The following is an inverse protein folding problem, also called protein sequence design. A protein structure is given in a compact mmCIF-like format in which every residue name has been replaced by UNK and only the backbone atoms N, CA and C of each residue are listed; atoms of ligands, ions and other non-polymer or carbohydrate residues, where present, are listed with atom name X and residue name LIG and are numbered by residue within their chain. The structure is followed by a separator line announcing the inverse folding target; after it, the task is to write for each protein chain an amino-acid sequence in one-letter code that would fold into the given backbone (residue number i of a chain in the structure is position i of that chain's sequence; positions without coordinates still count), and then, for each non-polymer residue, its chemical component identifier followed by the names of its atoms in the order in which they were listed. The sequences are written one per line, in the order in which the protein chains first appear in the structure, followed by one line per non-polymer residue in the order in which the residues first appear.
data_IF_137603397689
#
_entry.id   IF_137603397689
#
_cell.length_a   1.000
_cell.length_b   1.000
_cell.length_c   1.000
_cell.angle_alpha   90.00
_cell.angle_beta   90.00
_cell.angle_gamma   90.00
#
_symmetry.space_group_name_H-M   'P 1'
#
loop_
_entity.id
_entity.type
_entity.pdbx_description
1 polymer ?
#
# COMPACT_ATOMS: atom_id res chain seq x y z
N UNK A 1 -6.10 24.62 -49.62
CA UNK A 1 -5.90 23.18 -49.13
C UNK A 1 -4.48 23.10 -48.32
N UNK A 2 -3.41 23.19 -48.87
CA UNK A 2 -2.11 22.97 -47.68
C UNK A 2 -1.58 24.27 -47.01
N UNK A 3 -2.38 25.38 -46.68
CA UNK A 3 -2.25 26.44 -45.81
C UNK A 3 -3.30 25.94 -44.54
N UNK A 4 -4.29 25.64 -44.60
CA UNK A 4 -5.31 25.05 -43.46
C UNK A 4 -4.83 24.20 -43.15
N UNK A 5 -3.92 23.08 -43.59
CA UNK A 5 -3.60 22.07 -43.06
C UNK A 5 -2.48 22.00 -41.79
N UNK A 6 -1.50 23.13 -42.49
CA UNK A 6 -0.71 24.12 -41.85
C UNK A 6 -1.03 24.40 -40.74
N UNK A 7 -2.18 25.25 -40.69
CA UNK A 7 -2.79 26.42 -39.64
C UNK A 7 -3.33 25.22 -38.60
N UNK A 8 -4.21 24.05 -39.04
CA UNK A 8 -4.62 23.07 -38.32
C UNK A 8 -3.66 22.35 -37.28
N UNK A 9 -2.78 21.69 -37.90
CA UNK A 9 -1.36 21.08 -37.27
C UNK A 9 -0.59 22.19 -36.14
N UNK A 10 -0.33 23.42 -36.40
CA UNK A 10 0.25 24.37 -35.57
C UNK A 10 -1.19 24.56 -34.12
N UNK A 11 -2.35 24.48 -34.38
CA UNK A 11 -3.29 24.45 -33.72
C UNK A 11 -3.34 23.23 -32.49
N UNK A 12 -3.31 22.02 -33.41
CA UNK A 12 -2.90 20.96 -32.75
C UNK A 12 -1.54 20.72 -32.28
N UNK A 13 -0.80 21.55 -32.48
CA UNK A 13 0.92 21.29 -31.80
C UNK A 13 0.80 22.52 -30.63
N UNK A 14 0.18 23.37 -31.06
CA UNK A 14 -0.28 24.38 -29.40
C UNK A 14 -1.52 23.51 -28.33
N UNK A 15 -2.29 23.07 -28.92
CA UNK A 15 -3.25 22.25 -27.88
C UNK A 15 -2.45 21.04 -27.36
N UNK A 16 -1.61 20.51 -27.73
CA UNK A 16 -0.53 18.81 -27.38
C UNK A 16 0.13 20.21 -26.41
N UNK A 17 0.94 20.94 -26.77
CA UNK A 17 1.68 21.90 -25.66
C UNK A 17 1.07 22.19 -24.48
N UNK A 18 -0.31 22.71 -24.45
CA UNK A 18 -1.51 22.27 -23.42
C UNK A 18 -1.68 21.75 -22.84
N UNK A 19 -1.80 20.13 -23.60
CA UNK A 19 -2.31 18.89 -23.59
C UNK A 19 -1.46 17.78 -22.67
N UNK A 20 -0.54 18.17 -23.07
CA UNK A 20 1.10 17.13 -22.41
C UNK A 20 1.69 17.67 -21.43
N UNK A 21 1.89 17.72 -20.55
CA UNK A 21 1.54 16.58 -19.63
C UNK A 21 0.96 16.55 -17.90
N UNK A 22 0.51 15.44 -17.86
CA UNK A 22 0.64 15.32 -16.15
C UNK A 22 2.05 14.87 -15.58
N UNK A 23 2.97 16.11 -16.48
CA UNK A 23 4.50 16.05 -15.53
C UNK A 23 4.03 16.12 -13.82
N UNK A 24 3.97 15.26 -13.30
CA UNK A 24 4.21 14.46 -12.42
C UNK A 24 5.64 14.78 -12.25
N UNK A 25 6.55 15.49 -12.54
CA UNK A 25 8.08 15.65 -12.66
C UNK A 25 8.57 16.43 -12.07
N UNK A 26 9.28 16.48 -11.28
CA UNK A 26 10.45 17.34 -10.28
C UNK A 26 11.25 16.22 -10.66
N UNK A 27 12.62 17.08 -10.62
CA UNK A 27 13.56 17.07 -10.89
C UNK A 27 14.58 16.05 -9.59
N UNK A 28 13.75 15.74 -8.70
CA UNK A 28 14.12 15.11 -7.32
C UNK A 28 14.16 13.47 -7.79
N UNK A 29 15.13 12.82 -8.50
CA UNK A 29 15.19 11.99 -8.62
C UNK A 29 15.26 10.62 -7.56
N UNK A 30 14.86 9.75 -7.47
CA UNK A 30 15.38 8.70 -6.71
C UNK A 30 16.38 8.76 -6.25
N UNK A 31 17.76 9.15 -7.06
CA UNK A 31 19.10 8.65 -7.56
C UNK A 31 19.48 9.41 -5.97
N UNK A 32 19.27 10.62 -5.72
CA UNK A 32 19.16 11.24 -4.49
C UNK A 32 18.90 10.79 -3.03
N UNK A 33 17.56 9.82 -3.32
CA UNK A 33 17.72 9.46 -1.74
C UNK A 33 18.84 7.96 -1.81
N UNK A 34 19.68 8.53 -1.18
CA UNK A 34 20.31 7.46 -0.66
C UNK A 34 20.59 6.84 0.64
N UNK A 35 20.69 5.79 0.67
CA UNK A 35 20.40 4.70 1.97
C UNK A 35 21.93 4.69 2.19
N UNK A 36 21.89 4.61 3.55
CA UNK A 36 23.67 4.25 3.94
C UNK A 36 24.63 4.78 3.93
N UNK A 37 24.54 5.75 4.42
CA UNK A 37 25.84 6.62 4.40
C UNK A 37 26.32 6.50 4.94
N UNK A 38 28.00 6.35 4.99
CA UNK A 38 29.35 5.71 5.49
C UNK A 38 29.55 6.98 6.92
N UNK A 39 30.29 6.69 7.55
CA UNK A 39 30.52 7.86 8.70
C UNK A 39 31.80 8.63 8.43
N UNK A 40 32.86 8.34 7.21
CA UNK A 40 33.53 8.70 6.75
C UNK A 40 33.22 9.71 5.67
N UNK A 41 34.69 10.80 5.42
CA UNK A 41 34.14 11.47 4.28
C UNK A 41 33.35 11.22 3.05
N UNK A 42 33.49 10.25 2.59
CA UNK A 42 32.24 10.01 1.42
C UNK A 42 30.54 9.52 2.12
N UNK A 43 30.85 9.50 3.30
CA UNK A 43 29.29 9.56 4.55
C UNK A 43 29.02 10.74 4.26
N UNK A 44 29.84 11.71 4.80
CA UNK A 44 29.37 13.63 4.69
C UNK A 44 28.48 13.65 3.13
N UNK A 45 29.11 13.57 2.54
CA UNK A 45 28.78 13.79 0.96
C UNK A 45 27.30 12.87 0.79
N UNK A 46 27.37 12.00 1.25
CA UNK A 46 26.19 11.14 1.10
C UNK A 46 25.11 11.73 1.81
N UNK A 47 25.47 12.18 3.26
CA UNK A 47 23.90 12.93 3.98
C UNK A 47 23.92 14.07 3.57
N UNK A 48 24.59 14.94 2.80
CA UNK A 48 24.23 16.04 2.31
C UNK A 48 23.41 15.76 1.40
N UNK A 49 23.92 15.02 0.28
CA UNK A 49 22.65 14.53 -0.85
C UNK A 49 20.93 14.27 0.02
N UNK A 50 21.27 13.29 0.95
CA UNK A 50 20.10 13.18 1.39
C UNK A 50 19.09 14.17 2.40
N UNK A 51 20.12 15.12 2.56
CA UNK A 51 19.58 16.21 3.44
C UNK A 51 18.92 17.30 2.43
N UNK A 52 19.53 17.33 1.04
CA UNK A 52 19.10 18.37 -0.07
C UNK A 52 17.40 17.25 -0.59
N UNK A 53 17.88 16.27 -0.47
CA UNK A 53 16.75 15.58 -0.87
C UNK A 53 15.37 15.71 0.04
N UNK A 54 15.82 15.71 0.93
CA UNK A 54 14.41 15.95 2.55
C UNK A 54 14.29 17.41 2.28
N UNK A 55 14.67 18.07 2.31
CA UNK A 55 14.55 19.92 1.99
C UNK A 55 13.46 19.75 0.91
N UNK A 56 14.05 19.28 -0.29
CA UNK A 56 13.35 19.21 -1.45
C UNK A 56 11.80 18.97 -1.25
N UNK A 57 11.70 17.28 -0.85
CA UNK A 57 10.41 16.78 -0.69
C UNK A 57 9.80 17.67 0.69
N UNK A 58 9.92 18.20 1.27
CA UNK A 58 9.16 19.28 2.39
C UNK A 58 8.59 20.38 1.80
N UNK A 59 9.55 21.02 0.78
CA UNK A 59 9.50 22.17 -0.05
C UNK A 59 7.98 21.93 -0.94
N UNK A 60 8.23 20.43 -1.64
CA UNK A 60 6.82 20.08 -2.52
C UNK A 60 5.98 19.87 -1.69
N UNK A 61 6.00 19.21 -0.26
CA UNK A 61 5.12 18.79 0.60
C UNK A 61 4.10 20.11 1.14
N UNK A 62 4.88 21.31 1.61
CA UNK A 62 4.12 22.23 1.42
C UNK A 62 3.64 22.96 0.47
N UNK A 63 4.19 23.11 -0.80
CA UNK A 63 3.58 23.66 -1.96
C UNK A 63 2.07 22.71 -2.10
N UNK A 64 2.62 21.44 -1.67
CA UNK A 64 1.26 20.76 -1.78
C UNK A 64 -0.15 21.21 -0.95
N UNK A 65 0.46 21.02 0.36
CA UNK A 65 -0.76 21.72 1.32
C UNK A 65 -1.31 22.90 0.82
N UNK A 66 -0.42 24.39 0.09
CA UNK A 66 -0.79 25.64 0.34
C UNK A 66 -2.03 24.95 -1.10
N UNK A 67 -1.59 24.89 -2.24
CA UNK A 67 -1.75 24.79 -3.27
C UNK A 67 -3.23 23.95 -3.01
N UNK A 68 -3.86 22.87 -2.51
CA UNK A 68 -5.03 22.40 -1.82
C UNK A 68 -5.79 23.36 -1.43
N UNK A 69 -5.48 24.07 -0.03
CA UNK A 69 -6.15 25.15 0.63
C UNK A 69 -6.67 26.49 -0.24
N UNK A 70 -5.40 26.97 -1.13
CA UNK A 70 -6.24 27.95 -2.46
C UNK A 70 -7.51 27.22 -3.27
N UNK A 71 -7.02 25.97 -3.39
CA UNK A 71 -8.38 25.53 -4.59
C UNK A 71 -9.60 25.41 -3.51
N UNK A 72 -9.34 24.35 -2.25
CA UNK A 72 -10.55 24.41 -1.60
C UNK A 72 -11.62 26.22 -1.95
N UNK A 73 -10.32 26.71 -1.13
CA UNK A 73 -11.22 28.61 -0.98
C UNK A 73 -11.80 28.82 -2.14
N UNK A 74 -11.09 29.09 -2.87
CA UNK A 74 -11.53 29.29 -4.44
C UNK A 74 -12.51 28.60 -4.74
N UNK A 75 -12.90 27.29 -4.98
CA UNK A 75 -13.99 26.85 -4.92
C UNK A 75 -14.80 27.05 -4.32
N UNK A 76 -14.78 27.67 -2.90
CA UNK A 76 -16.09 28.18 -2.13
C UNK A 76 -16.56 29.79 -2.48
N UNK A 77 -15.30 30.39 -2.86
CA UNK A 77 -15.81 31.81 -3.29
C UNK A 77 -16.45 31.76 -5.02
N UNK A 78 -16.32 30.51 -5.77
CA UNK A 78 -16.25 30.92 -7.16
C UNK A 78 -18.15 30.12 -7.32
N UNK A 79 -18.55 29.23 -5.98
CA UNK A 79 -19.67 28.65 -6.09
C UNK A 79 -20.84 29.16 -4.93
N UNK A 80 -20.35 30.52 -4.17
CA UNK A 80 -21.17 30.71 -2.86
C UNK A 80 -21.05 32.34 -2.77
N UNK A 81 -22.06 32.97 -3.35
CA UNK A 81 -21.94 34.58 -3.19
C UNK A 81 -21.35 35.16 -1.90
N UNK A 82 -21.58 35.03 -0.88
CA UNK A 82 -21.75 35.48 0.60
C UNK A 82 -20.42 35.02 1.54
N UNK A 83 -19.11 33.58 0.74
CA UNK A 83 -18.55 32.98 1.63
C UNK A 83 -17.22 34.07 1.39
N UNK A 84 -17.02 34.12 3.20
CA UNK A 84 -15.74 34.84 3.93
C UNK A 84 -15.30 33.68 4.25
N UNK A 85 -13.67 33.21 4.08
CA UNK A 85 -12.69 32.55 4.96
C UNK A 85 -12.47 32.71 5.82
N UNK A 86 -12.94 32.06 6.81
CA UNK A 86 -12.20 32.61 8.41
C UNK A 86 -10.86 31.70 8.85
N UNK A 87 -9.66 32.74 8.21
CA UNK A 87 -8.32 31.99 8.06
C UNK A 87 -8.00 31.76 9.69
N UNK A 88 -8.36 32.14 10.80
CA UNK A 88 -8.30 32.07 12.29
C UNK A 88 -8.50 31.02 12.85
N UNK A 89 -9.72 30.51 12.60
CA UNK A 89 -10.82 29.31 13.06
C UNK A 89 -9.28 28.73 12.09
N UNK A 90 -9.15 28.40 10.90
CA UNK A 90 -8.62 27.52 9.91
C UNK A 90 -6.80 27.08 10.60
N UNK A 91 -6.28 28.05 10.97
CA UNK A 91 -5.17 28.18 11.96
C UNK A 91 -5.70 27.43 13.13
N UNK A 92 -6.42 27.61 14.28
CA UNK A 92 -6.38 26.61 15.36
C UNK A 92 -6.76 25.52 14.80
N UNK A 93 -7.61 25.02 14.32
CA UNK A 93 -8.08 24.17 13.76
C UNK A 93 -6.94 23.38 13.26
N UNK A 94 -6.26 23.50 12.29
CA UNK A 94 -5.17 23.09 11.35
C UNK A 94 -3.73 22.75 12.46
N UNK A 95 -3.64 23.24 13.18
CA UNK A 95 -2.48 23.69 14.65
C UNK A 95 -3.15 22.18 15.71
N UNK A 96 -4.66 22.27 15.86
CA UNK A 96 -4.88 21.44 16.49
C UNK A 96 -4.76 19.87 16.40
N UNK A 97 -5.31 19.73 14.72
CA UNK A 97 -5.26 18.12 14.18
C UNK A 97 -3.34 18.03 14.15
N UNK A 98 -2.82 18.82 13.93
CA UNK A 98 -1.07 18.75 13.54
C UNK A 98 -0.19 18.38 15.18
N UNK A 99 -1.08 18.94 16.31
CA UNK A 99 -0.49 18.89 17.45
C UNK A 99 -0.82 17.25 18.38
N UNK A 100 -2.02 17.35 17.37
CA UNK A 100 -2.46 15.08 17.87
C UNK A 100 -1.71 14.40 17.43
N UNK A 101 -1.01 14.61 16.67
CA UNK A 101 -0.24 13.73 15.81
C UNK A 101 1.06 13.53 16.06
N UNK A 102 1.52 14.53 16.98
CA UNK A 102 2.72 14.25 17.93
C UNK A 102 2.98 13.10 19.19
N UNK A 103 3.86 12.41 19.10
CA UNK A 103 3.76 11.94 20.03
C UNK A 103 4.71 11.98 21.39
N UNK A 104 4.97 11.19 22.27
CA UNK A 104 5.60 12.08 23.86
C UNK A 104 6.66 11.80 22.94
N UNK A 105 7.68 12.88 23.63
CA UNK A 105 9.03 13.54 23.26
C UNK A 105 9.42 13.34 22.39
N UNK A 106 8.53 14.01 21.13
CA UNK A 106 8.90 13.99 19.62
C UNK A 106 9.51 15.71 19.39
N UNK A 107 10.27 15.79 18.47
CA UNK A 107 11.57 16.34 18.12
C UNK A 107 11.14 17.37 18.02
N UNK A 108 9.99 17.70 17.44
CA UNK A 108 9.18 19.27 17.09
C UNK A 108 8.06 18.99 18.09
N UNK A 109 8.16 20.65 18.73
CA UNK A 109 7.66 20.78 19.62
C UNK A 109 5.77 21.96 19.18
N UNK A 110 4.98 21.81 20.32
CA UNK A 110 4.04 22.18 19.84
C UNK A 110 3.65 23.76 19.31
N UNK A 111 4.84 24.23 19.89
CA UNK A 111 5.26 25.67 19.16
C UNK A 111 6.07 25.65 18.39
N UNK A 112 6.20 24.73 17.41
CA UNK A 112 7.04 25.12 16.39
C UNK A 112 5.69 24.70 15.38
N UNK A 113 5.23 23.89 15.40
CA UNK A 113 3.61 23.46 14.14
C UNK A 113 2.60 24.45 14.52
N UNK A 114 2.56 25.23 15.60
CA UNK A 114 1.58 26.59 15.41
C UNK A 114 2.60 27.35 14.87
N UNK A 115 3.30 28.11 14.86
CA UNK A 115 4.31 28.84 13.95
C UNK A 115 4.83 28.13 12.53
N UNK A 116 4.83 27.26 11.99
CA UNK A 116 4.57 26.51 10.86
C UNK A 116 3.15 26.52 10.31
N UNK A 117 2.38 26.30 11.26
CA UNK A 117 0.36 26.09 10.44
C UNK A 117 0.03 28.14 10.46
N UNK A 118 0.92 28.72 11.36
CA UNK A 118 0.61 30.34 11.11
C UNK A 118 1.01 30.70 9.69
N UNK A 119 2.36 30.91 9.03
CA UNK A 119 3.10 30.95 7.93
C UNK A 119 2.52 30.10 7.13
N UNK A 120 1.61 29.11 6.63
CA UNK A 120 1.61 28.47 5.64
C UNK A 120 0.21 29.20 5.78
N UNK A 121 -1.25 29.49 6.27
CA UNK A 121 -2.29 30.15 6.82
C UNK A 121 -2.14 31.08 5.93
N UNK A 122 -1.32 32.21 6.53
CA UNK A 122 -0.58 33.36 6.32
C UNK A 122 -0.35 33.75 4.70
N UNK A 123 0.50 32.43 4.06
CA UNK A 123 0.08 32.39 2.76
C UNK A 123 -0.54 31.77 1.86
N UNK A 124 -1.67 31.38 2.28
CA UNK A 124 -2.39 30.60 1.74
C UNK A 124 -3.83 32.13 1.57
N UNK A 125 -3.86 33.10 2.62
CA UNK A 125 -4.65 33.73 2.95
C UNK A 125 -4.39 35.23 1.68
N UNK A 126 -2.91 35.79 1.77
CA UNK A 126 -2.54 36.39 1.24
C UNK A 126 -2.91 36.28 -0.56
N UNK A 127 -2.70 35.27 -0.97
CA UNK A 127 -3.11 34.47 -2.37
C UNK A 127 -4.79 34.11 -2.72
N UNK A 128 -5.52 34.04 -1.61
CA UNK A 128 -6.77 33.47 -1.28
C UNK A 128 -7.24 34.93 -0.82
N UNK A 129 -7.16 35.79 -1.11
CA UNK A 129 -7.50 37.49 -1.21
C UNK A 129 -8.81 37.79 -2.28
N UNK A 130 -8.58 37.14 -3.02
CA UNK A 130 -9.32 37.48 -4.50
C UNK A 130 -9.77 36.34 -5.12
N UNK A 131 -10.72 36.40 -5.89
CA UNK A 131 -10.87 35.07 -7.23
C UNK A 131 -9.82 35.34 -7.74
N UNK A 132 -9.10 34.23 -7.84
CA UNK A 132 -7.59 33.74 -8.89
C UNK A 132 -8.19 33.28 -10.20
N UNK A 133 -7.77 33.61 -11.15
CA UNK A 133 -8.15 32.89 -12.79
C UNK A 133 -6.99 31.74 -13.07
N UNK A 134 -5.99 31.31 -12.34
CA UNK A 134 -5.40 30.34 -12.19
C UNK A 134 -5.30 29.12 -11.56
N UNK A 135 -5.20 28.26 -11.66
CA UNK A 135 -5.36 26.95 -11.02
C UNK A 135 -3.88 26.61 -10.02
N UNK A 136 -3.94 26.47 -8.53
CA UNK A 136 -2.58 26.31 -7.94
C UNK A 136 -2.21 24.88 -8.18
N UNK A 137 -1.43 24.61 -8.99
CA UNK A 137 -0.70 23.80 -9.33
C UNK A 137 0.31 23.46 -8.49
N UNK A 138 0.18 21.65 -8.86
CA UNK A 138 1.37 21.18 -7.26
C UNK A 138 2.11 20.10 -8.05
N UNK A 139 2.96 19.57 -7.48
CA UNK A 139 3.64 17.73 -7.56
C UNK A 139 2.98 17.27 -6.66
N UNK A 140 2.52 15.86 -6.85
CA UNK A 140 2.09 15.09 -6.01
C UNK A 140 3.54 14.64 -5.31
N UNK A 141 3.34 14.73 -4.49
CA UNK A 141 4.79 14.37 -3.05
C UNK A 141 5.02 12.99 -3.03
N UNK A 142 6.56 12.98 -3.68
CA UNK A 142 7.08 11.36 -3.71
C UNK A 142 7.61 10.92 -2.70
N UNK A 143 6.52 9.64 -2.27
CA UNK A 143 7.77 9.19 -1.23
C UNK A 143 9.00 8.43 -1.55
N UNK A 144 10.46 8.87 -0.67
CA UNK A 144 11.15 7.89 -0.95
C UNK A 144 10.88 6.87 -0.19
N UNK A 145 11.05 5.58 -0.70
CA UNK A 145 10.63 4.00 -0.27
C UNK A 145 11.08 3.38 0.89
N UNK A 146 11.86 4.91 1.49
CA UNK A 146 12.50 4.36 2.70
C UNK A 146 11.24 4.66 4.16
N UNK A 147 10.57 5.47 3.26
CA UNK A 147 8.98 5.42 4.18
C UNK A 147 8.40 4.11 4.81
N UNK A 148 8.40 3.21 3.69
CA UNK A 148 8.50 1.31 3.71
C UNK A 148 9.43 0.89 4.43
N UNK A 149 11.06 1.39 4.41
CA UNK A 149 12.16 0.45 4.77
C UNK A 149 12.74 0.50 6.06
N UNK A 150 12.47 2.30 6.14
CA UNK A 150 12.89 2.30 7.78
C UNK A 150 11.91 1.26 8.74
N UNK A 151 10.35 1.52 8.86
CA UNK A 151 9.66 0.92 9.31
C UNK A 151 10.13 -0.97 9.83
N UNK A 152 10.13 -1.50 8.22
CA UNK A 152 10.23 -2.52 8.07
C UNK A 152 11.85 -3.34 9.10
N UNK A 153 12.55 -1.96 8.98
CA UNK A 153 14.08 -2.18 9.69
C UNK A 153 13.89 -2.19 11.30
N UNK A 154 12.75 -1.28 11.81
CA UNK A 154 13.41 -1.37 13.31
C UNK A 154 12.34 -2.04 13.88
N UNK A 155 11.57 -1.99 13.40
CA UNK A 155 9.71 -2.91 13.75
C UNK A 155 9.86 -4.86 13.43
N UNK A 156 10.40 -5.30 12.48
CA UNK A 156 10.22 -6.92 12.01
C UNK A 156 11.64 -7.43 11.86
N UNK A 157 11.57 -8.46 12.70
CA UNK A 157 12.96 -9.09 12.66
C UNK A 157 12.87 -9.75 10.78
N UNK A 158 13.68 -8.94 10.26
CA UNK A 158 14.43 -9.28 9.14
C UNK A 158 13.97 -11.05 8.55
N UNK A 159 14.73 -11.72 9.47
CA UNK A 159 14.37 -13.03 9.22
C UNK A 159 13.16 -13.46 8.68
N UNK A 160 12.57 -13.19 9.49
CA UNK A 160 11.27 -13.74 9.91
C UNK A 160 10.28 -13.34 8.48
N UNK A 161 10.60 -11.75 7.82
CA UNK A 161 10.46 -11.10 6.89
C UNK A 161 10.54 -11.71 5.66
N UNK A 162 11.32 -12.23 5.52
CA UNK A 162 12.53 -13.43 4.44
C UNK A 162 11.86 -14.58 4.61
N UNK A 163 11.78 -15.34 5.64
CA UNK A 163 11.07 -16.89 5.53
C UNK A 163 9.27 -16.62 5.17
N UNK A 164 9.00 -15.26 5.41
CA UNK A 164 7.40 -15.41 4.80
C UNK A 164 7.84 -15.08 3.47
N UNK A 165 8.33 -14.47 3.38
CA UNK A 165 8.29 -14.00 1.60
C UNK A 165 8.51 -15.60 0.84
N UNK A 166 9.89 -16.52 1.12
CA UNK A 166 9.87 -17.81 0.86
C UNK A 166 8.52 -18.82 0.99
N UNK A 167 7.52 -18.05 2.11
CA UNK A 167 6.38 -19.10 2.12
C UNK A 167 5.24 -18.67 0.81
N UNK A 168 5.74 -17.57 0.21
CA UNK A 168 4.51 -17.15 -0.82
C UNK A 168 5.18 -17.44 -1.73
N UNK A 169 6.29 -17.63 -2.20
CA UNK A 169 6.67 -18.67 -4.11
C UNK A 169 6.68 -19.66 -3.69
N UNK A 170 6.31 -20.41 -5.20
CA UNK A 170 6.08 -21.97 -5.73
C UNK A 170 6.70 -21.85 -6.07
N UNK A 171 7.73 -23.06 -4.91
CA UNK A 171 8.71 -23.52 -5.55
C UNK A 171 8.73 -24.80 -6.02
N UNK A 172 7.42 -25.48 -6.88
CA UNK A 172 7.01 -26.69 -7.06
C UNK A 172 7.53 -26.82 -8.59
N UNK A 173 6.91 -25.17 -9.37
CA UNK A 173 7.25 -24.80 -10.69
C UNK A 173 8.88 -24.68 -11.27
N UNK A 174 9.47 -25.63 -11.87
CA UNK A 174 10.50 -25.39 -12.70
C UNK A 174 11.10 -24.55 -13.50
N UNK A 175 10.28 -23.25 -13.53
CA UNK A 175 10.35 -21.73 -14.63
C UNK A 175 11.31 -20.91 -13.31
N UNK A 176 11.72 -20.04 -14.20
CA UNK A 176 12.64 -18.84 -13.46
C UNK A 176 11.80 -17.83 -13.01
N UNK A 177 12.44 -17.34 -12.19
CA UNK A 177 11.38 -16.67 -10.74
C UNK A 177 11.28 -15.30 -11.02
N UNK A 178 10.00 -14.76 -11.29
CA UNK A 178 9.67 -13.28 -12.18
C UNK A 178 10.98 -12.24 -10.91
N UNK A 179 11.12 -12.70 -9.89
CA UNK A 179 12.14 -11.78 -8.94
C UNK A 179 13.55 -11.50 -9.54
N UNK A 180 13.97 -12.17 -10.53
CA UNK A 180 15.07 -12.64 -11.67
C UNK A 180 15.29 -10.54 -11.84
N UNK A 181 13.97 -9.90 -12.12
CA UNK A 181 14.03 -8.46 -12.66
C UNK A 181 14.61 -7.91 -11.75
N UNK A 182 14.91 -7.78 -10.26
CA UNK A 182 15.57 -6.74 -9.54
C UNK A 182 16.76 -7.27 -8.85
N UNK A 183 17.62 -8.21 -9.66
CA UNK A 183 18.88 -8.30 -9.38
C UNK A 183 19.82 -7.97 -10.30
N UNK A 184 20.77 -6.76 -9.94
CA UNK A 184 21.68 -6.61 -10.45
C UNK A 184 22.05 -6.73 -11.50
N UNK A 185 22.93 -6.58 -12.82
CA UNK A 185 23.95 -7.15 -13.32
C UNK A 185 24.44 -7.77 -13.02
N UNK A 186 25.37 -8.27 -11.97
CA UNK A 186 26.68 -8.79 -11.48
C UNK A 186 26.10 -9.88 -10.82
N UNK A 187 24.72 -9.89 -9.98
CA UNK A 187 23.97 -10.91 -8.89
C UNK A 187 22.84 -11.68 -10.22
N UNK A 188 22.78 -10.75 -11.85
CA UNK A 188 21.94 -11.66 -11.89
C UNK A 188 22.71 -12.69 -12.92
N UNK A 189 23.76 -12.85 -13.31
CA UNK A 189 24.98 -13.41 -13.85
C UNK A 189 25.03 -14.81 -13.22
N UNK A 190 25.34 -14.90 -12.05
CA UNK A 190 25.45 -15.87 -11.04
C UNK A 190 24.40 -16.26 -11.29
N UNK A 191 22.77 -15.61 -10.48
CA UNK A 191 21.42 -16.15 -10.42
C UNK A 191 20.85 -17.23 -11.47
N UNK A 192 21.37 -17.05 -13.12
CA UNK A 192 21.09 -17.24 -14.38
C UNK A 192 22.11 -18.49 -14.15
N UNK A 193 22.84 -18.77 -13.96
CA UNK A 193 24.04 -19.87 -13.84
C UNK A 193 23.24 -21.13 -13.23
N UNK A 194 22.76 -21.06 -11.43
CA UNK A 194 22.04 -21.36 -11.05
C UNK A 194 20.86 -22.40 -11.92
N UNK A 195 19.98 -21.61 -12.62
CA UNK A 195 19.11 -21.68 -13.52
C UNK A 195 19.59 -21.85 -14.84
N UNK A 196 20.61 -22.18 -15.54
CA UNK A 196 21.33 -22.56 -16.32
C UNK A 196 21.11 -24.43 -16.55
N UNK A 197 20.81 -25.18 -15.27
CA UNK A 197 20.97 -26.62 -15.31
C UNK A 197 19.91 -27.12 -15.80
N UNK A 198 18.73 -26.01 -15.50
CA UNK A 198 17.42 -26.58 -15.92
C UNK A 198 16.65 -27.21 -17.27
N UNK A 199 17.66 -28.24 -17.72
CA UNK A 199 17.34 -28.64 -19.37
C UNK A 199 16.64 -29.90 -19.30
N UNK A 200 16.55 -30.47 -18.50
CA UNK A 200 16.01 -31.54 -17.73
C UNK A 200 14.86 -31.77 -16.83
N UNK A 201 13.30 -31.89 -17.43
CA UNK A 201 12.08 -31.64 -16.60
C UNK A 201 12.18 -32.90 -15.69
N UNK A 202 13.19 -33.42 -14.71
CA UNK A 202 13.18 -34.04 -13.55
C UNK A 202 12.88 -33.12 -12.35
N UNK A 203 11.51 -33.57 -12.04
CA UNK A 203 11.35 -32.57 -10.89
C UNK A 203 12.25 -32.12 -9.44
N UNK A 204 13.28 -33.47 -9.20
CA UNK A 204 14.11 -33.20 -8.14
C UNK A 204 15.14 -32.68 -8.41
N UNK A 205 15.59 -32.18 -10.18
CA UNK A 205 16.52 -31.22 -10.05
C UNK A 205 16.20 -29.52 -10.16
N UNK A 206 14.78 -29.63 -9.77
CA UNK A 206 13.93 -28.04 -9.37
C UNK A 206 14.08 -28.19 -8.08
N UNK A 207 13.72 -29.45 -7.38
CA UNK A 207 14.29 -29.25 -5.66
C UNK A 207 15.62 -28.23 -5.51
N UNK A 208 16.38 -28.74 -6.23
CA UNK A 208 17.99 -28.58 -5.74
C UNK A 208 18.04 -27.07 -6.18
N UNK A 209 17.82 -26.59 -7.62
CA UNK A 209 17.71 -25.41 -8.11
C UNK A 209 16.68 -24.51 -7.17
N UNK A 210 16.02 -24.58 -6.25
CA UNK A 210 15.27 -23.55 -5.42
C UNK A 210 15.88 -24.04 -4.36
N UNK A 211 16.38 -24.72 -3.70
CA UNK A 211 17.75 -25.12 -2.66
C UNK A 211 18.85 -24.01 -2.76
N UNK A 212 19.34 -24.39 -3.87
CA UNK A 212 20.72 -23.23 -4.06
C UNK A 212 19.78 -21.53 -4.39
N UNK A 213 18.84 -21.46 -5.28
CA UNK A 213 18.46 -20.13 -5.27
C UNK A 213 17.92 -19.60 -3.95
N UNK A 214 17.47 -20.17 -2.79
CA UNK A 214 17.11 -19.91 -1.24
C UNK A 214 18.62 -19.23 -0.70
N UNK A 215 19.50 -20.30 -0.74
CA UNK A 215 20.67 -20.06 -0.36
C UNK A 215 21.58 -18.55 -0.43
N UNK A 216 21.59 -18.63 -2.24
CA UNK A 216 21.55 -17.50 -3.16
C UNK A 216 21.30 -15.92 -2.61
N UNK A 217 19.65 -15.96 -2.38
CA UNK A 217 19.01 -14.96 -2.32
C UNK A 217 19.73 -14.89 -0.54
N UNK A 218 19.78 -15.78 0.32
CA UNK A 218 19.97 -15.49 1.85
C UNK A 218 21.51 -14.64 1.96
N UNK A 219 22.12 -15.30 1.16
CA UNK A 219 23.89 -14.62 0.78
C UNK A 219 24.05 -12.95 0.21
N UNK A 220 22.74 -13.17 -0.70
CA UNK A 220 22.65 -11.23 -1.18
C UNK A 220 22.87 -10.66 0.33
N UNK A 221 23.37 -9.11 -0.12
CA UNK A 221 23.52 -7.92 0.91
C UNK A 221 21.76 -7.59 1.47
N UNK A 222 21.69 -7.49 2.66
CA UNK A 222 20.23 -6.88 2.96
C UNK A 222 19.14 -5.67 2.21
N UNK A 223 19.88 -4.93 1.52
CA UNK A 223 19.27 -3.77 0.35
C UNK A 223 18.35 -5.07 -0.77
N UNK A 224 19.42 -6.22 -1.26
CA UNK A 224 18.68 -6.50 -1.90
C UNK A 224 17.69 -8.14 -1.63
N UNK A 225 17.80 -8.37 -0.31
CA UNK A 225 16.99 -9.19 0.52
C UNK A 225 15.69 -8.74 0.78
N UNK A 226 15.81 -7.00 1.00
CA UNK A 226 14.85 -6.49 1.05
C UNK A 226 14.17 -6.25 0.09
N UNK A 227 14.32 -5.86 -1.06
CA UNK A 227 14.09 -5.52 -2.47
C UNK A 227 13.26 -6.52 -3.45
N UNK A 228 13.42 -8.19 -2.40
CA UNK A 228 13.25 -9.55 -3.00
C UNK A 228 11.80 -9.75 -2.28
N UNK A 229 11.90 -9.57 -0.82
CA UNK A 229 10.79 -9.32 -0.08
C UNK A 229 9.86 -8.42 -0.34
N UNK A 230 10.03 -7.57 -0.57
CA UNK A 230 9.06 -5.99 -1.47
C UNK A 230 8.23 -6.60 -2.53
N UNK A 231 9.50 -7.27 -3.74
CA UNK A 231 8.86 -7.48 -4.94
C UNK A 231 7.98 -9.15 -4.44
N UNK A 232 7.75 -9.99 -4.03
CA UNK A 232 7.09 -11.15 -3.31
C UNK A 232 5.90 -10.41 -2.58
N UNK A 233 5.91 -9.92 -1.37
CA UNK A 233 4.80 -8.78 -1.11
C UNK A 233 3.62 -8.41 -2.22
N UNK A 234 4.64 -7.57 -3.03
CA UNK A 234 3.91 -6.77 -4.17
C UNK A 234 3.08 -7.89 -5.02
N UNK A 235 4.03 -8.72 -5.63
CA UNK A 235 3.26 -9.84 -6.56
C UNK A 235 1.93 -10.55 -5.94
N UNK A 236 2.16 -10.91 -4.62
CA UNK A 236 1.54 -11.93 -3.95
C UNK A 236 0.29 -10.64 -3.71
N UNK A 237 0.18 -9.46 -3.57
CA UNK A 237 -0.91 -8.10 -3.47
C UNK A 237 -1.62 -7.93 -4.65
N UNK A 238 -0.48 -8.16 -5.64
CA UNK A 238 -1.27 -7.80 -7.33
C UNK A 238 -2.22 -9.02 -7.62
N UNK A 239 -1.64 -10.07 -6.82
CA UNK A 239 -2.61 -11.45 -7.20
C UNK A 239 -3.55 -11.06 -6.24
N UNK A 240 -3.36 -11.00 -5.12
CA UNK A 240 -4.62 -10.51 -4.32
C UNK A 240 -5.50 -9.41 -4.49
N UNK A 241 -5.21 -8.53 -5.79
CA UNK A 241 -5.62 -7.21 -5.43
C UNK A 241 -7.14 -7.44 -6.26
N UNK A 242 -8.31 -7.29 -5.36
CA UNK A 242 -9.39 -7.14 -5.68
C UNK A 242 -9.41 -5.77 -6.39
N UNK A 243 -8.73 -4.88 -7.66
CA UNK A 243 -9.12 -3.90 -8.82
C UNK A 243 -10.99 -4.06 -8.79
N UNK A 244 -11.10 -5.47 -9.27
CA UNK A 244 -12.18 -5.16 -9.82
C UNK A 244 -13.62 -4.70 -8.71
N UNK A 245 -13.24 -5.11 -7.59
CA UNK A 245 -14.44 -4.50 -6.23
C UNK A 245 -14.99 -3.09 -6.95
N UNK A 246 -13.92 -2.38 -7.54
CA UNK A 246 -13.87 -0.80 -7.98
C UNK A 246 -14.78 -0.66 -8.93
N UNK A 247 -14.91 -1.45 -9.59
CA UNK A 247 -15.76 -2.16 -10.87
C UNK A 247 -17.25 -1.74 -10.66
N UNK A 248 -17.30 -2.71 -9.50
CA UNK A 248 -18.59 -3.33 -9.06
C UNK A 248 -19.48 -2.24 -8.49
N UNK A 249 -20.93 -2.70 -9.13
CA UNK A 249 -22.16 -1.59 -8.32
C UNK A 249 -22.41 -1.88 -7.16
N UNK A 250 -22.50 -0.99 -6.69
CA UNK A 250 -23.15 -1.25 -4.59
C UNK A 250 -23.86 -2.75 -4.76
N UNK A 251 -24.83 -2.94 -5.57
CA UNK A 251 -25.37 -4.73 -5.34
C UNK A 251 -24.55 -5.46 -5.90
N UNK A 252 -23.84 -5.66 -6.82
CA UNK A 252 -22.76 -6.72 -7.25
C UNK A 252 -21.83 -6.62 -5.92
N UNK A 253 -21.01 -5.39 -5.29
CA UNK A 253 -20.20 -5.55 -3.61
C UNK A 253 -20.62 -6.18 -3.18
N UNK A 254 -22.14 -5.88 -2.63
CA UNK A 254 -22.63 -6.98 -1.57
C UNK A 254 -22.92 -8.20 -2.06
N UNK A 255 -23.15 -8.44 -3.50
CA UNK A 255 -23.41 -9.58 -3.55
C UNK A 255 -22.09 -11.19 -3.13
N UNK A 256 -21.09 -9.75 -3.64
CA UNK A 256 -19.53 -10.73 -3.97
C UNK A 256 -19.03 -11.01 -2.10
N UNK A 257 -19.34 -9.67 -1.65
CA UNK A 257 -18.97 -9.60 -0.43
C UNK A 257 -19.82 -10.94 0.65
N UNK A 258 -20.88 -10.73 0.08
CA UNK A 258 -21.99 -11.95 0.94
C UNK A 258 -21.65 -13.19 0.69
N UNK A 259 -21.29 -13.74 -0.59
CA UNK A 259 -20.56 -14.74 -0.60
C UNK A 259 -19.50 -15.20 -0.46
N UNK A 260 -18.35 -14.38 -0.65
CA UNK A 260 -17.35 -14.76 -0.29
C UNK A 260 -17.19 -14.39 1.55
N UNK A 261 -18.02 -14.11 2.21
CA UNK A 261 -18.15 -13.77 4.06
C UNK A 261 -18.70 -14.84 4.55
N UNK A 262 -19.72 -16.03 4.14
CA UNK A 262 -20.07 -16.87 4.07
C UNK A 262 -19.32 -18.09 4.28
N UNK A 263 -19.21 -18.53 5.73
CA UNK A 263 -18.70 -19.17 6.39
C UNK A 263 -19.28 -20.97 6.30
N UNK A 264 -20.54 -20.49 6.32
CA UNK A 264 -21.54 -22.01 6.13
C UNK A 264 -20.96 -22.94 4.62
N UNK A 265 -20.68 -22.22 3.45
CA UNK A 265 -20.17 -22.57 2.46
C UNK A 265 -18.56 -23.35 2.14
N UNK A 266 -17.91 -24.24 1.63
CA UNK A 266 -16.91 -24.57 1.29
C UNK A 266 -16.67 -23.73 0.45
N UNK A 267 -14.72 -23.14 0.14
CA UNK A 267 -14.33 -22.52 -0.77
C UNK A 267 -14.60 -22.55 -2.27
N UNK A 268 -14.27 -24.19 -2.38
CA UNK A 268 -14.83 -24.80 -3.98
C UNK A 268 -16.52 -24.24 -4.23
N UNK A 269 -17.39 -24.06 -3.85
CA UNK A 269 -18.54 -23.56 -3.71
C UNK A 269 -18.54 -22.11 -3.96
N UNK A 270 -17.64 -20.99 -3.04
CA UNK A 270 -17.57 -19.80 -3.33
C UNK A 270 -17.30 -19.60 -4.99
N UNK A 271 -15.84 -20.15 -4.97
CA UNK A 271 -15.46 -19.99 -6.35
C UNK A 271 -16.20 -20.49 -7.79
N UNK A 272 -17.50 -21.30 -7.32
CA UNK A 272 -18.03 -21.59 -8.69
C UNK A 272 -19.15 -20.91 -8.68
N UNK A 273 -19.85 -20.21 -7.50
CA UNK A 273 -21.27 -19.45 -7.84
C UNK A 273 -20.55 -17.93 -7.55
N UNK A 274 -18.77 -17.33 -7.34
CA UNK A 274 -18.48 -16.15 -8.11
C UNK A 274 -18.13 -16.87 -9.53
N UNK A 275 -17.33 -17.41 -10.22
CA UNK A 275 -17.38 -17.81 -11.27
C UNK A 275 -18.22 -17.72 -11.96
N UNK A 276 -19.60 -18.66 -12.15
CA UNK A 276 -20.85 -18.01 -13.30
C UNK A 276 -21.10 -16.88 -12.86
N UNK A 277 -21.17 -15.72 -11.64
CA UNK A 277 -21.79 -14.73 -11.83
C UNK A 277 -20.72 -13.40 -12.46
N UNK A 278 -19.46 -14.07 -12.27
CA UNK A 278 -18.66 -13.22 -12.65
C UNK A 278 -18.68 -12.92 -14.47
N UNK A 279 -18.89 -14.44 -15.02
CA UNK A 279 -18.77 -14.17 -16.02
C UNK A 279 -19.69 -13.76 -16.55
N UNK A 280 -21.33 -13.46 -16.07
CA UNK A 280 -22.77 -13.02 -16.40
C UNK A 280 -22.36 -11.86 -15.92
N UNK A 281 -21.85 -11.04 -15.27
CA UNK A 281 -22.17 -9.48 -14.51
C UNK A 281 -20.99 -8.57 -15.07
N UNK A 282 -19.83 -9.20 -15.13
CA UNK A 282 -18.19 -8.53 -14.78
C UNK A 282 -17.92 -7.90 -16.59
N UNK A 283 -17.70 -6.77 -16.85
CA UNK A 283 -17.09 -6.09 -17.98
C UNK A 283 -16.00 -7.25 -17.92
N UNK A 284 -15.40 -7.50 -19.63
CA UNK A 284 -13.95 -7.73 -19.89
C UNK A 284 -12.73 -7.44 -19.33
N UNK A 285 -12.75 -6.13 -18.96
CA UNK A 285 -12.24 -5.62 -17.91
C UNK A 285 -11.68 -6.17 -16.66
N UNK A 286 -13.06 -5.89 -16.08
CA UNK A 286 -12.93 -6.49 -14.92
C UNK A 286 -13.07 -7.98 -14.43
N UNK A 287 -13.38 -8.77 -15.26
CA UNK A 287 -13.33 -10.10 -15.36
C UNK A 287 -11.93 -10.94 -15.56
N UNK A 288 -10.58 -10.11 -16.62
CA UNK A 288 -9.83 -10.91 -15.99
C UNK A 288 -9.10 -10.50 -14.76
N UNK A 289 -8.78 -9.21 -14.26
CA UNK A 289 -8.81 -9.07 -12.78
C UNK A 289 -9.04 -10.15 -12.34
N UNK A 290 -11.12 -9.92 -11.74
CA UNK A 290 -11.53 -11.07 -11.46
C UNK A 290 -10.83 -12.81 -11.20
N UNK A 291 -11.06 -13.25 -12.48
CA UNK A 291 -10.24 -14.27 -12.70
C UNK A 291 -9.20 -14.82 -11.77
N UNK A 292 -7.79 -13.83 -12.41
CA UNK A 292 -7.15 -13.38 -11.27
C UNK A 292 -7.07 -13.99 -9.86
N UNK A 293 -7.82 -13.21 -9.31
CA UNK A 293 -8.53 -13.32 -7.71
C UNK A 293 -8.81 -14.75 -7.49
N UNK A 294 -9.99 -14.71 -8.14
CA UNK A 294 -9.97 -16.36 -8.20
C UNK A 294 -9.26 -17.26 -7.95
N UNK A 295 -8.48 -17.62 -8.88
CA UNK A 295 -7.39 -18.15 -8.69
C UNK A 295 -6.22 -18.49 -7.73
N UNK A 296 -6.16 -17.22 -7.49
CA UNK A 296 -5.14 -16.47 -5.97
C UNK A 296 -5.79 -17.53 -5.04
N UNK A 297 -7.32 -16.95 -4.72
CA UNK A 297 -7.92 -17.56 -3.83
C UNK A 297 -8.13 -18.77 -3.49
N UNK A 298 -8.23 -19.74 -4.62
CA UNK A 298 -8.30 -21.23 -4.75
C UNK A 298 -6.84 -21.68 -4.67
N UNK A 299 -5.87 -21.27 -4.98
CA UNK A 299 -4.00 -21.62 -4.59
C UNK A 299 -3.88 -21.36 -2.99
N UNK A 300 -4.44 -20.13 -2.44
CA UNK A 300 -4.98 -19.98 -1.16
C UNK A 300 -5.70 -20.95 -0.27
N UNK A 301 -6.78 -21.39 -0.74
CA UNK A 301 -7.11 -22.81 0.19
C UNK A 301 -6.66 -23.87 -0.10
N UNK A 302 -6.06 -24.39 -1.30
CA UNK A 302 -5.26 -25.86 -1.36
C UNK A 302 -4.04 -25.47 -0.42
N UNK A 303 -3.32 -24.38 -0.12
CA UNK A 303 -2.49 -24.48 0.24
C UNK A 303 -2.70 -24.47 2.00
N UNK A 304 -3.67 -23.72 2.17
CA UNK A 304 -4.13 -24.31 3.15
C UNK A 304 -4.87 -25.48 4.29
N UNK A 305 -5.75 -25.98 3.30
CA UNK A 305 -6.07 -27.27 3.36
C UNK A 305 -4.83 -28.39 3.75
N UNK A 306 -3.85 -28.56 2.60
CA UNK A 306 -2.51 -28.96 2.74
C UNK A 306 -2.26 -28.75 4.43
N UNK A 307 -2.35 -27.62 4.92
CA UNK A 307 -1.81 -27.11 6.40
C UNK A 307 -2.57 -28.08 7.51
N UNK A 308 -3.85 -28.19 7.13
CA UNK A 308 -4.90 -28.32 8.18
C UNK A 308 -4.69 -29.75 8.24
N UNK A 309 -4.09 -30.74 6.89
CA UNK A 309 -4.08 -32.24 7.20
C UNK A 309 -2.66 -32.20 7.58
N UNK A 310 -1.84 -31.48 7.57
CA UNK A 310 -0.57 -31.86 8.84
C UNK A 310 -0.45 -31.46 10.03
N UNK A 311 -2.20 -31.21 10.46
CA UNK A 311 -2.66 -30.69 11.85
C UNK A 311 -2.30 -32.11 12.70
N UNK A 312 -2.13 -31.79 13.90
CA UNK A 312 -2.13 -32.90 14.93
C UNK A 312 -3.63 -33.32 15.16
N UNK A 313 -4.19 -34.59 15.26
CA UNK A 313 -5.76 -35.09 15.55
C UNK A 313 -6.38 -33.96 16.39
N UNK A 314 -6.12 -33.61 18.03
CA UNK A 314 -6.14 -32.97 18.46
C UNK A 314 -6.75 -31.19 18.35
N UNK A 315 -5.38 -30.79 17.13
CA UNK A 315 -5.63 -29.50 16.27
C UNK A 315 -6.78 -29.25 15.61
N UNK A 316 -7.14 -30.66 14.83
CA UNK A 316 -7.66 -30.69 13.96
C UNK A 316 -9.44 -30.88 14.47
N UNK A 317 -9.32 -31.33 15.50
CA UNK A 317 -10.35 -31.39 16.50
C UNK A 317 -11.28 -30.10 16.67
N UNK A 318 -9.94 -28.96 17.54
CA UNK A 318 -10.20 -27.78 17.70
C UNK A 318 -10.39 -26.63 16.38
N UNK A 319 -10.07 -27.19 15.50
CA UNK A 319 -10.10 -26.34 14.09
C UNK A 319 -11.31 -26.19 13.73
N UNK A 320 -12.31 -27.93 13.59
CA UNK A 320 -13.41 -28.23 13.34
C UNK A 320 -14.09 -27.07 14.46
N UNK A 321 -13.52 -27.08 15.58
CA UNK A 321 -14.95 -26.81 16.98
C UNK A 321 -15.29 -25.05 16.33
N UNK A 322 -13.84 -24.37 15.83
CA UNK A 322 -13.61 -23.25 15.89
C UNK A 322 -14.82 -23.17 14.64
N UNK A 323 -14.47 -23.52 13.38
CA UNK A 323 -15.26 -23.59 12.79
C UNK A 323 -17.28 -23.60 13.03
N UNK A 324 -17.31 -24.38 13.48
CA UNK A 324 -18.53 -24.67 13.84
C UNK A 324 -19.14 -23.50 14.68
N UNK A 325 -18.37 -22.89 15.60
CA UNK A 325 -18.93 -21.78 16.31
C UNK A 325 -18.91 -20.67 15.63
N UNK A 326 -17.97 -20.75 14.35
CA UNK A 326 -18.14 -19.71 13.20
C UNK A 326 -19.39 -19.31 12.54
N UNK A 327 -19.66 -20.54 12.25
CA UNK A 327 -21.36 -20.92 11.48
C UNK A 327 -22.46 -20.57 12.17
N UNK A 328 -22.15 -20.76 13.38
CA UNK A 328 -23.43 -20.81 14.40
C UNK A 328 -23.13 -19.03 14.46
N UNK A 329 -22.04 -18.92 15.15
CA UNK A 329 -22.27 -17.14 14.70
C UNK A 329 -22.69 -15.81 13.73
N UNK A 330 -22.38 -17.02 12.73
CA UNK A 330 -23.19 -15.90 11.63
C UNK A 330 -24.65 -16.24 11.36
N UNK A 331 -25.05 -17.54 11.72
CA UNK A 331 -27.00 -17.95 11.59
C UNK A 331 -27.64 -16.85 12.55
N UNK A 332 -26.66 -16.74 13.88
CA UNK A 332 -27.15 -16.23 14.69
C UNK A 332 -27.23 -14.36 14.44
N UNK A 333 -26.47 -14.16 13.44
CA UNK A 333 -26.13 -12.78 13.28
C UNK A 333 -27.09 -12.50 12.11
N UNK A 334 -26.98 -13.33 11.27
CA UNK A 334 -28.44 -13.33 9.81
C UNK A 334 -29.63 -13.25 10.90
N UNK A 335 -29.96 -13.47 11.82
CA UNK A 335 -31.56 -13.80 12.00
C UNK A 335 -31.75 -12.57 12.70
N UNK A 336 -31.18 -11.85 12.86
CA UNK A 336 -31.32 -10.41 13.74
C UNK A 336 -31.67 -9.37 12.83
N UNK A 337 -32.44 -8.30 12.78
CA UNK A 337 -32.85 -7.14 12.25
C UNK A 337 -31.86 -6.16 11.77
N UNK A 338 -32.10 -5.96 10.34
CA UNK A 338 -31.46 -4.93 9.95
C UNK A 338 -30.51 -3.62 10.95
N UNK A 339 -31.32 -3.05 11.48
CA UNK A 339 -31.07 -2.52 12.26
C UNK A 339 -30.66 -2.96 13.73
N UNK A 340 -30.59 -3.58 14.37
CA UNK A 340 -29.88 -4.72 15.24
C UNK A 340 -28.67 -4.89 14.92
N UNK A 341 -28.60 -5.69 13.80
CA UNK A 341 -26.94 -5.23 12.95
C UNK A 341 -26.28 -4.54 12.64
N UNK A 342 -26.94 -3.10 12.01
CA UNK A 342 -26.32 -1.90 12.27
C UNK A 342 -26.23 -1.25 13.54
N UNK A 343 -26.67 -1.16 14.30
CA UNK A 343 -26.50 -1.29 15.87
C UNK A 343 -25.21 -2.24 16.94
N UNK A 344 -25.12 -3.47 16.29
CA UNK A 344 -24.18 -3.99 16.48
C UNK A 344 -23.07 -3.90 16.08
N UNK A 345 -22.87 -3.81 14.55
CA UNK A 345 -21.77 -3.35 13.43
C UNK A 345 -21.02 -1.96 14.05
N UNK A 346 -21.72 -0.86 14.57
CA UNK A 346 -21.21 0.29 14.91
C UNK A 346 -20.59 0.14 16.18
N UNK A 347 -20.40 -0.70 17.61
CA UNK A 347 -20.85 -1.05 18.46
C UNK A 347 -19.11 -1.76 18.22
N UNK A 348 -19.15 -2.77 17.25
CA UNK A 348 -18.05 -3.57 16.89
C UNK A 348 -16.79 -3.03 16.46
N UNK A 349 -17.68 -1.42 15.58
CA UNK A 349 -16.21 -0.45 15.06
C UNK A 349 -15.17 0.11 16.16
N UNK A 350 -16.28 0.52 17.06
CA UNK A 350 -15.85 1.15 18.47
C UNK A 350 -14.86 0.23 18.92
N UNK A 351 -15.25 -0.88 19.34
CA UNK A 351 -14.59 -1.86 20.00
C UNK A 351 -13.23 -2.24 19.22
N UNK A 352 -12.78 -2.38 18.10
CA UNK A 352 -11.94 -2.82 17.20
C UNK A 352 -10.62 -1.46 17.31
N UNK A 353 -11.49 0.03 17.41
CA UNK A 353 -10.55 1.01 17.69
C UNK A 353 -10.24 0.60 19.07
N UNK A 354 -10.85 0.27 19.68
CA UNK A 354 -10.37 0.02 21.20
C UNK A 354 -9.30 -0.78 21.66
N UNK A 355 -9.74 -2.08 20.74
CA UNK A 355 -8.70 -3.22 20.90
C UNK A 355 -7.13 -3.26 20.45
N UNK A 356 -6.69 -2.26 19.07
CA UNK A 356 -6.21 -1.77 18.71
C UNK A 356 -4.94 -0.87 19.11
N UNK A 357 -5.31 0.08 19.96
CA UNK A 357 -5.25 1.15 21.13
C UNK A 357 -4.60 0.03 22.07
N UNK A 358 -5.54 -1.02 22.96
CA UNK A 358 -5.27 -1.58 23.76
C UNK A 358 -3.71 -2.54 23.42
N UNK A 359 -3.82 -3.47 22.31
CA UNK A 359 -3.20 -4.00 21.96
C UNK A 359 -1.56 -3.66 21.53
N UNK A 360 -1.53 -2.23 21.30
CA UNK A 360 -0.50 -0.87 21.32
C UNK A 360 -0.07 -0.97 22.19
N UNK A 361 -0.92 -0.39 23.16
CA UNK A 361 -0.27 -0.22 24.91
C UNK A 361 0.37 -1.56 25.43
N UNK A 362 -0.50 -2.58 25.02
CA UNK A 362 0.42 -4.10 25.44
C UNK A 362 1.70 -4.18 25.13
N UNK A 363 1.81 -4.07 23.65
CA UNK A 363 2.96 -4.19 23.32
C UNK A 363 3.98 -3.20 23.88
N UNK A 364 3.78 -1.78 23.81
CA UNK A 364 4.31 -1.00 24.36
C UNK A 364 4.88 -0.97 26.22
N UNK A 365 3.45 -1.70 27.04
CA UNK A 365 4.25 -2.36 28.27
C UNK A 365 5.13 -3.23 28.44
N UNK A 366 5.06 -4.35 27.43
CA UNK A 366 5.64 -5.38 27.68
C UNK A 366 7.06 -4.64 26.88
N UNK A 367 7.56 -3.80 26.59
CA UNK A 367 9.07 -2.96 26.30
C UNK A 367 9.60 -2.47 27.86
N UNK A 368 8.57 -1.85 28.23
CA UNK A 368 8.87 -1.30 29.54
C UNK A 368 9.64 -1.92 30.65
N UNK A 369 9.01 -2.86 30.73
CA UNK A 369 9.17 -4.20 31.80
C UNK A 369 10.61 -4.95 31.87
N UNK A 370 11.59 -5.00 30.65
CA UNK A 370 12.25 -5.30 30.23
C UNK A 370 13.69 -4.52 30.39
N UNK A 371 13.14 -3.18 31.26
CA UNK A 371 14.34 -1.95 31.86
C UNK A 371 14.96 -2.18 33.15
N UNK A 372 14.05 -2.78 34.20
CA UNK A 372 14.23 -3.03 35.41
C UNK A 372 15.42 -3.86 36.34
N UNK A 373 16.77 -3.90 35.36
CA UNK A 373 17.70 -4.46 36.52
C UNK A 373 18.60 -4.50 36.10
#
# INVERSE_FOLDING_TARGET
MAIIYTFFFLLLSFIQLKAQNYQVGDNNTISDCMSNCSVDLNGKKCLNKLLNFIENDIVSQIRHYVAVQINIDQFHRRHKKDYKSNWDELKVNSTTTMEKKLIENDIISKSTISMIISVLIDAISKESNKIIIWTAHYSCPITCNQYNLSWRNINTNHSESLNKAWKLIHTNDCTIPNFITILPIFYLRRFKKIWTLSKNDKLEDCKSIWKETREFINQLPKILQNKFINFVDKEENDKANGNFILELLPEERQFFEKTLRNVSMAMEKKIEILSVWGNERLSTSALGDFNKFLESIAKKDKRFSEKIDKLSPEAKKAYRQIIELQKHKQKLFESFSNDVKNELVNLWKHDTIRKSKNLLLEKEALTIDDGIC
#
